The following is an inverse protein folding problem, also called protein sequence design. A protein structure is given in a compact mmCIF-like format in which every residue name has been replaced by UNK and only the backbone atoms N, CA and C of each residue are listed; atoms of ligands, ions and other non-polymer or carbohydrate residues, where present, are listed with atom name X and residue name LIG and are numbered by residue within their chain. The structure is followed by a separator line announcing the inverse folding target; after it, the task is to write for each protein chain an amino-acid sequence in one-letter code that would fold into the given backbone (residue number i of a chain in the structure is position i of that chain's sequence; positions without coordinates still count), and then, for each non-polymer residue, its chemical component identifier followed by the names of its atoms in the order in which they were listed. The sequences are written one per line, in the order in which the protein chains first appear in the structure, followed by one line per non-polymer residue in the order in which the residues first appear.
data_IF_744057687408
#
_entry.id   IF_744057687408
#
_cell.length_a   1.000
_cell.length_b   1.000
_cell.length_c   1.000
_cell.angle_alpha   90.00
_cell.angle_beta   90.00
_cell.angle_gamma   90.00
#
_symmetry.space_group_name_H-M   'P 1'
#
loop_
_entity.id
_entity.type
_entity.pdbx_description
1 polymer ?
#
# COMPACT_ATOMS: atom_id res chain seq x y z
N UNK A 1 13.96 10.73 7.85
CA UNK A 1 12.99 10.06 6.67
C UNK A 1 14.03 10.40 4.98
N UNK A 2 13.34 9.07 4.33
CA UNK A 2 15.21 9.57 2.91
C UNK A 2 13.59 9.19 2.33
N UNK A 3 13.88 10.05 0.54
CA UNK A 3 13.45 9.46 -0.71
C UNK A 3 14.58 8.67 -1.51
N UNK A 4 13.82 7.44 -2.01
CA UNK A 4 14.20 6.64 -2.84
C UNK A 4 14.02 6.59 -3.97
N UNK A 5 14.34 6.64 -5.42
CA UNK A 5 14.12 6.42 -6.61
C UNK A 5 13.62 4.58 -6.65
N UNK A 6 14.77 3.99 -6.25
CA UNK A 6 14.66 2.51 -6.61
C UNK A 6 14.31 1.66 -5.28
N UNK A 7 13.46 0.54 -5.59
CA UNK A 7 12.90 -0.09 -4.71
C UNK A 7 14.10 -1.23 -3.52
N UNK A 8 14.86 -1.29 -4.39
CA UNK A 8 15.64 -2.46 -3.86
C UNK A 8 17.22 -2.11 -3.14
N UNK A 9 17.23 -0.75 -4.03
CA UNK A 9 18.27 0.72 -3.28
C UNK A 9 17.46 0.72 -1.42
N UNK A 10 16.42 1.29 -1.50
CA UNK A 10 15.49 1.39 -0.22
C UNK A 10 15.80 0.36 0.59
N UNK A 11 14.94 -0.91 0.16
CA UNK A 11 15.51 -1.94 0.66
C UNK A 11 16.79 -2.05 1.81
N UNK A 12 17.95 -2.55 1.09
CA UNK A 12 19.40 -2.39 1.28
C UNK A 12 19.74 -1.66 2.36
N UNK A 13 19.58 -0.03 1.93
CA UNK A 13 19.79 0.88 2.88
C UNK A 13 18.91 0.61 4.37
N UNK A 14 18.17 0.12 4.28
CA UNK A 14 16.75 0.16 5.98
C UNK A 14 17.46 -1.33 5.90
N UNK A 15 18.05 -2.80 5.61
CA UNK A 15 17.56 -3.94 6.15
C UNK A 15 18.06 -4.39 7.23
N UNK A 16 17.91 -3.50 8.09
CA UNK A 16 18.25 -3.62 9.89
C UNK A 16 16.66 -3.84 10.69
N UNK A 17 15.77 -4.06 9.76
CA UNK A 17 14.13 -3.97 10.47
C UNK A 17 13.67 -5.70 10.23
N UNK A 18 12.79 -6.02 11.40
CA UNK A 18 12.15 -7.65 11.44
C UNK A 18 10.86 -7.42 10.32
N UNK A 19 10.22 -6.03 10.26
CA UNK A 19 9.21 -5.94 8.73
C UNK A 19 9.29 -4.55 8.58
N UNK A 20 9.02 -4.76 6.75
CA UNK A 20 8.46 -3.85 6.33
C UNK A 20 7.14 -3.42 5.72
N UNK A 21 6.18 -2.09 6.33
CA UNK A 21 4.99 -2.07 5.20
C UNK A 21 4.86 -0.97 4.16
N UNK A 22 4.59 -1.51 3.22
CA UNK A 22 4.59 -0.98 1.74
C UNK A 22 3.47 -0.47 1.35
N UNK A 23 3.21 0.63 1.03
CA UNK A 23 2.21 0.76 -0.19
C UNK A 23 1.93 0.66 -1.45
N UNK A 24 2.32 -0.91 -1.71
CA UNK A 24 2.09 -1.44 -2.78
C UNK A 24 1.81 -2.25 -2.98
N UNK A 25 0.64 -3.03 -4.00
CA UNK A 25 -0.10 -4.55 -3.95
C UNK A 25 1.59 -5.62 -4.20
N UNK A 26 1.04 -6.34 -3.14
CA UNK A 26 2.15 -7.84 -3.38
C UNK A 26 1.31 -9.01 -3.19
N UNK A 27 1.62 -9.67 -4.35
CA UNK A 27 1.11 -10.97 -4.66
C UNK A 27 0.01 -11.01 -5.66
N UNK A 28 0.15 -10.90 -7.32
CA UNK A 28 -0.41 -11.02 -8.14
C UNK A 28 -1.87 -11.48 -8.57
N UNK A 29 -2.67 -11.03 -8.70
CA UNK A 29 -3.75 -12.48 -9.67
C UNK A 29 -3.36 -12.99 -11.06
N UNK A 30 -3.67 -14.10 -11.13
CA UNK A 30 -3.66 -14.46 -12.22
C UNK A 30 -5.13 -14.86 -12.83
N UNK A 31 -6.05 -15.04 -12.34
CA UNK A 31 -7.20 -15.24 -12.98
C UNK A 31 -8.62 -14.74 -12.08
N UNK A 32 -9.27 -14.57 -12.23
CA UNK A 32 -10.85 -14.05 -11.16
C UNK A 32 -11.06 -14.81 -9.84
N UNK A 33 -10.59 -16.01 -9.50
CA UNK A 33 -10.64 -16.27 -8.11
C UNK A 33 -9.80 -15.75 -7.35
N UNK A 34 -8.88 -15.99 -7.93
CA UNK A 34 -7.19 -15.16 -7.22
C UNK A 34 -7.57 -13.56 -6.75
N UNK A 35 -8.08 -13.05 -7.76
CA UNK A 35 -8.32 -11.80 -7.27
C UNK A 35 -9.42 -11.44 -6.39
N UNK A 36 -10.69 -12.34 -6.28
CA UNK A 36 -11.25 -11.89 -5.61
C UNK A 36 -11.09 -12.90 -3.92
N UNK A 37 -10.06 -13.64 -3.87
CA UNK A 37 -9.30 -13.27 -2.66
C UNK A 37 -8.24 -12.62 -2.17
N UNK A 38 -8.19 -11.71 -3.03
CA UNK A 38 -7.20 -10.65 -2.65
C UNK A 38 -7.59 -9.23 -1.34
N UNK A 39 -6.96 -8.99 -0.52
CA UNK A 39 -7.42 -8.09 0.52
C UNK A 39 -8.65 -6.68 0.13
N UNK A 40 -8.42 -5.93 -0.97
CA UNK A 40 -8.81 -5.41 -1.68
C UNK A 40 -10.35 -4.96 -1.44
N UNK A 41 -11.50 -6.11 -1.66
CA UNK A 41 -12.52 -6.13 -1.41
C UNK A 41 -13.09 -5.39 0.01
N UNK A 42 -12.22 -6.46 1.19
CA UNK A 42 -12.33 -6.09 2.29
C UNK A 42 -11.84 -4.45 2.55
N UNK A 43 -10.47 -3.84 1.99
CA UNK A 43 -10.45 -3.00 1.92
C UNK A 43 -11.25 -1.70 2.05
N UNK A 44 -11.98 -2.14 0.36
CA UNK A 44 -12.73 -1.07 0.32
C UNK A 44 -14.29 -1.00 0.68
N UNK A 45 -14.38 -2.24 1.48
CA UNK A 45 -15.44 -2.70 2.42
C UNK A 45 -14.93 -1.19 4.21
N UNK A 46 -13.60 -1.91 4.54
CA UNK A 46 -13.48 -0.47 5.73
C UNK A 46 -13.53 0.84 5.36
N UNK A 47 -12.98 1.43 3.88
CA UNK A 47 -12.88 2.86 3.39
C UNK A 47 -14.26 3.26 3.10
N UNK A 48 -15.33 2.47 2.74
CA UNK A 48 -16.53 3.11 2.62
C UNK A 48 -17.07 4.37 3.56
N UNK A 49 -17.48 5.33 2.42
CA UNK A 49 -17.87 5.58 1.39
C UNK A 49 -16.58 5.47 0.03
N UNK A 50 -15.82 5.61 0.78
CA UNK A 50 -14.47 6.41 -0.31
C UNK A 50 -13.70 5.19 -0.84
N UNK A 51 -14.38 4.79 -1.69
CA UNK A 51 -13.87 2.59 -1.65
C UNK A 51 -13.24 2.94 -3.00
N UNK A 52 -13.20 4.19 -3.89
CA UNK A 52 -12.37 4.58 -4.88
C UNK A 52 -10.87 4.73 -4.39
N UNK A 53 -10.84 4.91 -3.47
CA UNK A 53 -9.26 4.53 -2.83
C UNK A 53 -8.29 3.52 -3.01
N UNK A 54 -9.32 2.77 -2.88
CA UNK A 54 -8.35 0.87 -3.36
C UNK A 54 -8.86 1.02 -4.86
N UNK A 55 -7.85 1.49 -4.98
CA UNK A 55 -8.56 0.41 -6.68
C UNK A 55 -7.94 -0.86 -7.21
N UNK A 56 -8.17 -1.28 -8.63
CA UNK A 56 -9.07 -2.75 -8.85
C UNK A 56 -6.90 -2.69 -8.97
N UNK A 57 -6.74 -4.15 -8.40
CA UNK A 57 -5.57 -4.64 -8.64
C UNK A 57 -5.03 -5.20 -10.18
N UNK A 58 -4.15 -5.25 -10.91
CA UNK A 58 -4.03 -5.74 -12.02
C UNK A 58 -3.78 -7.06 -12.04
N UNK A 59 -3.57 -8.14 -13.40
CA UNK A 59 -3.09 -9.34 -13.42
C UNK A 59 -1.64 -9.07 -13.12
N UNK A 60 -1.68 -10.70 -12.98
CA UNK A 60 0.01 -10.62 -13.01
C UNK A 60 0.58 -10.39 -14.73
N UNK A 61 -0.54 -11.01 -15.75
CA UNK A 61 0.14 -11.02 -16.94
C UNK A 61 -0.27 -9.58 -17.74
N UNK A 62 -1.05 -8.66 -16.75
CA UNK A 62 -1.06 -7.37 -17.61
C UNK A 62 0.45 -6.42 -16.69
N UNK A 63 0.67 -6.72 -15.44
CA UNK A 63 1.89 -5.97 -15.07
C UNK A 63 3.20 -6.33 -15.60
N UNK A 64 2.95 -7.58 -16.11
CA UNK A 64 4.23 -7.63 -17.19
C UNK A 64 4.17 -7.57 -18.36
N UNK A 65 3.08 -7.15 -19.48
CA UNK A 65 2.84 -6.30 -20.09
C UNK A 65 3.51 -4.90 -20.70
N UNK A 66 4.30 -4.37 -21.32
CA UNK A 66 4.96 -2.88 -21.23
C UNK A 66 3.88 -2.26 -22.31
N UNK A 67 2.99 -2.38 -23.57
CA UNK A 67 2.10 -1.77 -23.93
C UNK A 67 0.89 -1.48 -23.33
N UNK A 68 0.42 0.04 -22.67
CA UNK A 68 -0.97 -0.07 -22.44
C UNK A 68 -2.11 -0.75 -22.62
N UNK A 69 -2.24 -0.60 -24.12
CA UNK A 69 -3.73 -1.46 -24.04
C UNK A 69 -3.12 -3.24 -24.32
N UNK A 70 -2.17 -3.58 -24.31
CA UNK A 70 -1.65 -5.12 -23.81
C UNK A 70 -2.40 -5.43 -22.50
N UNK A 71 -2.16 -4.23 -21.55
CA UNK A 71 -1.76 -4.70 -20.31
C UNK A 71 -3.83 -4.65 -20.11
N UNK A 72 -4.13 -3.58 -20.49
CA UNK A 72 -5.98 -3.36 -20.56
C UNK A 72 -6.29 -4.57 -21.01
N UNK A 73 -6.36 -5.54 -22.37
CA UNK A 73 -6.31 -6.42 -22.70
C UNK A 73 -6.36 -7.64 -22.34
N UNK A 74 -5.00 -7.55 -21.43
CA UNK A 74 -4.78 -8.90 -20.69
C UNK A 74 -5.66 -9.02 -19.16
N UNK A 75 -5.63 -7.64 -18.90
CA UNK A 75 -6.20 -7.76 -17.37
C UNK A 75 -7.73 -8.08 -17.67
N UNK A 76 -8.76 -7.67 -18.98
CA UNK A 76 -9.87 -7.55 -19.36
C UNK A 76 -9.98 -9.31 -19.65
N UNK A 77 -9.44 -9.86 -19.69
CA UNK A 77 -9.23 -11.44 -20.97
C UNK A 77 -9.40 -11.64 -19.58
N UNK A 78 -8.36 -11.97 -18.62
CA UNK A 78 -8.28 -12.84 -17.31
C UNK A 78 -9.25 -12.75 -16.42
N UNK A 79 -9.93 -11.56 -16.15
CA UNK A 79 -10.53 -11.20 -15.03
C UNK A 79 -12.19 -10.48 -15.02
N UNK A 80 -12.20 -10.33 -16.73
CA UNK A 80 -13.28 -8.97 -16.91
C UNK A 80 -13.25 -7.80 -16.04
N UNK A 81 -12.27 -7.42 -16.04
CA UNK A 81 -12.18 -6.05 -15.61
C UNK A 81 -10.92 -5.31 -16.63
N UNK A 82 -11.60 -4.01 -16.05
CA UNK A 82 -10.78 -2.94 -17.14
C UNK A 82 -9.99 -2.13 -15.91
N UNK A 83 -8.84 -1.62 -16.44
CA UNK A 83 -7.51 -1.01 -15.27
C UNK A 83 -7.93 0.09 -15.44
N UNK A 84 -8.00 1.05 -14.56
CA UNK A 84 -8.07 2.68 -14.54
C UNK A 84 -6.79 3.26 -14.86
N UNK A 85 -6.44 4.96 -15.51
CA UNK A 85 -5.12 4.90 -15.63
C UNK A 85 -4.31 5.16 -14.57
N UNK A 86 -4.85 5.53 -13.48
CA UNK A 86 -3.93 5.69 -12.28
C UNK A 86 -3.28 4.40 -12.17
N UNK A 87 -4.10 3.25 -12.22
CA UNK A 87 -3.92 1.39 -12.15
C UNK A 87 -2.33 1.25 -12.72
N UNK A 88 -2.39 1.75 -14.37
CA UNK A 88 -1.67 2.06 -15.28
C UNK A 88 -0.52 2.41 -15.20
N UNK A 89 -0.27 3.89 -14.84
CA UNK A 89 0.68 4.50 -14.12
C UNK A 89 1.41 4.31 -13.08
N UNK A 90 1.54 3.22 -12.35
CA UNK A 90 1.70 2.38 -10.96
C UNK A 90 2.20 1.27 -11.30
N UNK A 91 1.39 0.46 -12.18
CA UNK A 91 2.44 -0.83 -12.85
C UNK A 91 3.86 -1.16 -13.04
N UNK A 92 4.39 -0.02 -13.67
CA UNK A 92 5.82 -0.03 -13.11
C UNK A 92 6.34 -0.67 -11.44
N UNK A 93 6.07 0.25 -10.40
CA UNK A 93 6.31 0.20 -9.44
C UNK A 93 5.59 -1.17 -8.92
N UNK A 94 4.84 -1.62 -9.16
CA UNK A 94 4.53 -2.98 -9.13
C UNK A 94 5.30 -3.99 -9.84
N UNK A 95 5.48 -4.12 -10.57
CA UNK A 95 6.75 -4.60 -11.67
C UNK A 95 8.29 -4.53 -10.57
N UNK A 96 8.52 -3.77 -10.21
CA UNK A 96 9.84 -3.30 -9.67
C UNK A 96 9.96 -4.18 -7.93
N UNK A 97 8.67 -4.24 -7.59
CA UNK A 97 8.31 -4.85 -6.14
C UNK A 97 8.58 -6.20 -6.16
N UNK A 98 7.30 -6.91 -7.11
CA UNK A 98 7.15 -8.00 -7.61
C UNK A 98 8.67 -8.75 -8.03
N UNK A 99 9.01 -8.42 -8.70
CA UNK A 99 10.82 -8.65 -9.59
C UNK A 99 11.48 -8.80 -8.32
N UNK A 100 11.65 -7.35 -7.19
CA UNK A 100 12.54 -7.71 -6.33
C UNK A 100 12.32 -9.03 -5.10
N UNK A 101 10.74 -9.51 -4.85
CA UNK A 101 10.79 -10.10 -3.60
C UNK A 101 11.34 -11.44 -4.41
N UNK A 102 10.60 -11.69 -5.99
CA UNK A 102 11.02 -12.67 -6.45
C UNK A 102 12.33 -13.45 -6.64
N UNK A 103 13.13 -12.03 -6.66
CA UNK A 103 14.87 -12.67 -6.59
C UNK A 103 15.06 -12.54 -5.41
N UNK A 104 14.77 -12.21 -4.29
CA UNK A 104 15.17 -12.14 -2.95
C UNK A 104 14.29 -12.48 -1.70
N UNK A 105 14.08 -14.27 -1.85
CA UNK A 105 12.84 -14.95 -1.18
C UNK A 105 12.97 -14.77 0.57
N UNK A 106 13.61 -14.15 1.05
CA UNK A 106 14.37 -13.59 2.64
C UNK A 106 13.21 -12.60 2.47
N UNK A 107 13.37 -11.81 2.02
CA UNK A 107 11.90 -10.34 2.15
C UNK A 107 11.12 -10.74 2.05
N UNK A 108 10.10 -12.16 1.51
CA UNK A 108 8.69 -12.31 0.85
C UNK A 108 7.81 -12.59 2.57
N UNK A 109 8.56 -12.68 3.95
CA UNK A 109 7.63 -12.34 4.61
C UNK A 109 8.44 -11.31 5.62
N UNK A 110 9.23 -10.27 5.16
CA UNK A 110 9.73 -9.26 5.73
C UNK A 110 8.92 -8.22 5.54
N UNK A 111 8.76 -7.80 4.26
CA UNK A 111 8.42 -6.87 3.39
C UNK A 111 6.47 -7.32 3.27
N UNK A 112 5.81 -6.24 3.58
CA UNK A 112 4.10 -6.91 3.15
C UNK A 112 3.67 -5.88 3.25
N UNK A 113 2.70 -5.37 2.36
CA UNK A 113 1.38 -4.66 1.59
C UNK A 113 0.89 -4.10 3.00
N UNK A 114 0.68 -2.82 2.88
CA UNK A 114 -0.32 -2.35 3.74
C UNK A 114 -0.94 -1.01 2.86
N UNK A 115 -2.05 -0.02 3.29
CA UNK A 115 -2.45 0.96 2.48
C UNK A 115 -2.73 1.86 3.07
N UNK A 116 -2.47 3.04 2.99
CA UNK A 116 -2.57 4.41 4.48
C UNK A 116 -3.93 4.45 4.52
N UNK A 117 -4.83 4.80 3.45
CA UNK A 117 -6.35 5.19 3.47
C UNK A 117 -7.11 3.96 4.58
N UNK A 118 -6.85 2.52 4.49
CA UNK A 118 -7.22 1.61 5.25
C UNK A 118 -6.72 1.29 6.83
N UNK A 119 -5.60 1.96 6.22
CA UNK A 119 -4.70 2.39 8.53
C UNK A 119 -5.46 3.59 9.04
N UNK A 120 -5.06 4.61 8.56
CA UNK A 120 -5.98 5.76 8.63
C UNK A 120 -7.28 5.49 9.30
N UNK A 121 -8.33 5.00 8.72
CA UNK A 121 -9.65 4.48 9.20
C UNK A 121 -9.43 3.64 10.61
N UNK A 122 -8.91 2.96 10.11
CA UNK A 122 -8.34 2.17 11.52
C UNK A 122 -7.96 2.72 12.55
N UNK A 123 -7.21 3.47 12.40
CA UNK A 123 -5.89 4.69 13.03
C UNK A 123 -7.17 5.37 14.31
N UNK A 124 -8.14 5.78 13.15
CA UNK A 124 -9.31 6.90 13.67
C UNK A 124 -10.20 6.78 14.19
N UNK A 125 -10.46 5.01 13.89
CA UNK A 125 -11.58 4.72 14.16
C UNK A 125 -12.76 4.84 13.07
N UNK A 126 -12.62 5.53 12.75
CA UNK A 126 -13.97 5.99 11.17
C UNK A 126 -13.13 6.29 10.12
N UNK A 127 -13.82 6.12 8.62
CA UNK A 127 -13.02 7.24 7.74
C UNK A 127 -13.38 8.25 7.81
N UNK A 128 -12.16 9.25 7.41
CA UNK A 128 -11.51 10.26 7.19
C UNK A 128 -12.30 10.38 5.80
N UNK A 129 -12.95 11.04 5.99
CA UNK A 129 -13.71 12.22 4.73
C UNK A 129 -13.15 13.52 3.99
N UNK A 130 -11.98 13.71 4.38
CA UNK A 130 -11.07 15.21 3.61
C UNK A 130 -10.22 14.82 2.71
N UNK A 131 -10.05 15.48 1.92
CA UNK A 131 -9.70 14.88 0.85
C UNK A 131 -7.59 15.07 1.28
N UNK A 132 -6.81 14.21 1.47
CA UNK A 132 -5.74 13.96 2.34
C UNK A 132 -4.69 15.31 1.06
N UNK A 133 -5.08 15.56 -0.05
CA UNK A 133 -3.64 16.73 -0.65
C UNK A 133 -4.67 18.45 -0.24
N UNK A 134 -5.61 18.18 0.50
CA UNK A 134 -6.35 19.68 1.09
C UNK A 134 -5.86 20.03 2.82
N UNK A 135 -5.27 21.00 3.20
CA UNK A 135 -5.00 21.73 4.24
C UNK A 135 -6.05 21.17 5.32
N UNK A 136 -7.11 21.12 5.25
CA UNK A 136 -8.24 20.26 6.37
C UNK A 136 -7.58 18.59 5.81
N UNK A 137 -7.71 17.54 5.33
CA UNK A 137 -7.49 16.88 5.04
C UNK A 137 -5.94 16.25 5.86
N UNK A 138 -4.76 17.04 5.52
CA UNK A 138 -3.38 17.09 6.03
C UNK A 138 -3.79 17.50 8.01
N UNK A 139 -4.15 18.65 7.84
CA UNK A 139 -4.90 18.33 9.62
C UNK A 139 -5.31 17.28 10.27
N UNK A 140 -6.51 16.50 9.60
CA UNK A 140 -7.08 15.39 10.12
C UNK A 140 -5.78 14.54 10.29
N UNK A 141 -5.31 13.98 9.11
CA UNK A 141 -4.31 12.79 9.31
C UNK A 141 -3.14 12.97 10.51
N UNK A 142 -2.80 14.35 10.73
CA UNK A 142 -1.89 14.61 11.55
C UNK A 142 -2.57 14.69 13.30
N UNK A 143 -3.72 14.90 13.16
CA UNK A 143 -3.84 14.68 14.21
C UNK A 143 -4.43 12.94 14.79
N UNK A 144 -5.12 12.89 13.63
CA UNK A 144 -4.68 11.01 13.77
C UNK A 144 -3.36 10.23 14.20
N UNK A 145 -2.59 10.42 13.54
CA UNK A 145 -0.69 10.06 14.06
C UNK A 145 -0.29 10.91 15.19
N UNK A 146 -0.81 11.87 15.53
CA UNK A 146 0.05 12.77 17.17
C UNK A 146 -0.45 11.93 17.88
N UNK A 147 -2.08 11.03 18.16
CA UNK A 147 -1.71 9.82 19.11
C UNK A 147 -0.94 8.90 19.21
N UNK A 148 -0.61 8.59 18.20
CA UNK A 148 0.84 7.43 18.31
C UNK A 148 2.39 7.92 18.14
N UNK A 149 2.55 8.61 17.74
CA UNK A 149 3.61 9.12 17.43
C UNK A 149 3.80 10.98 17.65
N UNK A 150 4.62 10.96 19.17
CA UNK A 150 5.22 12.62 19.27
C UNK A 150 5.81 13.21 18.31
N UNK A 151 5.51 14.68 18.04
CA UNK A 151 6.68 15.38 17.04
C UNK A 151 5.86 15.55 15.67
N UNK A 152 4.87 14.50 15.36
CA UNK A 152 4.00 14.81 14.26
C UNK A 152 3.50 15.97 14.29
N UNK A 153 3.41 17.13 12.96
CA UNK A 153 2.62 18.53 13.35
C UNK A 153 2.73 18.73 11.91
N UNK A 154 1.95 19.14 11.33
CA UNK A 154 1.55 20.00 9.95
C UNK A 154 3.10 20.71 9.24
N UNK A 155 3.54 21.67 10.24
CA UNK A 155 4.95 22.49 10.33
C UNK A 155 6.18 20.72 9.63
N UNK A 156 5.99 19.42 10.59
CA UNK A 156 6.78 18.76 10.23
C UNK A 156 6.19 18.26 9.39
N UNK A 157 5.48 18.00 8.70
CA UNK A 157 4.98 17.35 7.29
C UNK A 157 5.28 17.93 6.22
N UNK A 158 4.69 20.04 6.08
CA UNK A 158 5.82 20.45 5.07
C UNK A 158 6.68 20.84 5.16
N UNK A 159 7.45 20.73 5.72
CA UNK A 159 9.03 21.23 5.86
C UNK A 159 9.82 19.54 5.43
N UNK A 160 9.54 18.18 6.09
CA UNK A 160 9.94 17.53 5.29
C UNK A 160 9.47 16.53 3.85
N UNK A 161 8.32 17.87 3.58
CA UNK A 161 7.87 17.49 1.68
C UNK A 161 9.01 17.98 1.32
N UNK A 162 8.90 19.41 1.68
CA UNK A 162 10.19 20.27 1.19
C UNK A 162 11.17 19.70 0.73
N UNK A 163 11.31 19.21 1.68
CA UNK A 163 13.11 18.78 1.82
C UNK A 163 13.73 18.18 0.69
N UNK A 164 12.23 16.79 1.00
CA UNK A 164 12.53 15.94 0.39
C UNK A 164 11.67 15.79 -1.33
N UNK A 165 11.39 17.25 -1.47
CA UNK A 165 10.71 17.23 -2.87
C UNK A 165 9.54 16.33 -3.21
N UNK A 166 8.36 16.47 -2.21
CA UNK A 166 7.49 15.37 -2.74
C UNK A 166 6.26 16.08 -2.09
N UNK A 167 5.24 15.76 -2.35
CA UNK A 167 4.15 16.29 -1.85
C UNK A 167 3.76 15.78 -0.20
N UNK A 168 3.20 16.40 0.86
CA UNK A 168 2.77 16.61 2.06
C UNK A 168 1.68 15.12 2.50
N UNK A 169 1.16 14.08 1.47
CA UNK A 169 0.36 13.78 1.49
C UNK A 169 1.27 12.31 1.64
N UNK A 170 2.71 12.24 0.44
CA UNK A 170 3.44 11.10 0.58
C UNK A 170 4.06 10.94 2.22
N UNK A 171 3.95 12.01 2.71
CA UNK A 171 4.74 12.44 3.81
C UNK A 171 3.78 11.60 5.03
N UNK A 172 2.48 11.63 5.02
CA UNK A 172 1.91 11.01 5.89
C UNK A 172 1.09 9.46 5.76
N UNK A 173 0.96 9.46 4.40
CA UNK A 173 1.09 8.02 4.02
C UNK A 173 2.22 7.29 4.45
N UNK A 174 3.76 7.33 4.41
CA UNK A 174 4.90 7.02 4.88
C UNK A 174 4.53 7.21 6.46
N UNK A 175 4.23 8.15 7.15
CA UNK A 175 4.47 8.02 8.68
C UNK A 175 3.61 7.27 9.04
N UNK A 176 2.09 6.94 8.19
CA UNK A 176 0.97 6.21 8.58
C UNK A 176 1.46 4.50 8.11
N UNK A 177 2.02 4.38 7.51
CA UNK A 177 2.97 2.86 7.66
C UNK A 177 4.00 2.56 8.67
N UNK A 178 4.72 3.37 8.85
CA UNK A 178 5.55 3.90 10.25
C UNK A 178 4.90 3.11 11.48
N UNK A 179 3.48 4.36 11.74
CA UNK A 179 3.15 3.97 13.11
C UNK A 179 2.28 2.11 13.11
N UNK A 180 1.53 1.99 11.75
CA UNK A 180 1.08 0.42 11.96
C UNK A 180 2.52 -0.57 11.88
N UNK A 181 3.40 -0.06 10.95
CA UNK A 181 4.50 -1.18 11.41
C UNK A 181 5.22 -0.92 12.86
N UNK A 182 4.87 -0.15 13.51
CA UNK A 182 5.58 -0.62 15.57
C UNK A 182 4.36 -0.72 15.91
N UNK A 183 2.91 -0.74 14.95
CA UNK A 183 1.90 -1.20 15.96
C UNK A 183 1.89 -3.05 15.58
N UNK A 184 2.07 -3.20 14.41
CA UNK A 184 2.18 -4.82 13.97
C UNK A 184 3.58 -5.33 14.92
N UNK A 185 5.14 -4.64 14.98
CA UNK A 185 5.85 -5.20 16.07
C UNK A 185 5.16 -5.55 17.59
N UNK A 186 4.13 -4.75 18.32
CA UNK A 186 3.56 -5.10 19.34
C UNK A 186 2.26 -6.00 19.21
N UNK A 187 2.06 -6.52 17.86
CA UNK A 187 1.03 -7.48 18.26
C UNK A 187 -0.74 -6.94 17.93
N UNK A 188 -0.55 -5.47 17.47
CA UNK A 188 -1.73 -4.65 17.35
C UNK A 188 -1.78 -4.64 15.74
N UNK A 189 -1.97 -5.17 15.60
CA UNK A 189 -2.15 -5.61 13.94
C UNK A 189 -3.18 -7.02 13.71
N UNK A 190 -3.62 -6.93 12.61
CA UNK A 190 -4.28 -7.92 11.69
C UNK A 190 -3.98 -7.86 10.56
N UNK A 191 -4.19 -8.92 9.86
CA UNK A 191 -3.89 -9.43 8.88
C UNK A 191 -5.54 -9.25 7.92
N UNK A 192 -5.84 -8.95 6.47
CA UNK A 192 -7.44 -9.34 5.82
C UNK A 192 -6.23 -9.86 4.48
N UNK A 193 -7.22 -10.77 4.16
CA UNK A 193 -8.07 -11.21 4.32
C UNK A 193 -7.58 -12.43 6.01
N UNK A 194 -8.25 -12.95 6.58
CA UNK A 194 -7.81 -13.29 7.50
C UNK A 194 -6.63 -15.07 7.69
N UNK A 195 -7.40 -15.92 6.65
CA UNK A 195 -6.70 -16.69 5.66
C UNK A 195 -5.59 -16.28 4.36
N UNK A 196 -4.90 -15.48 4.17
CA UNK A 196 -4.55 -15.18 3.08
C UNK A 196 -4.00 -15.98 2.06
N UNK A 197 -4.47 -16.52 0.37
CA UNK A 197 -4.08 -17.01 -0.27
C UNK A 197 -2.71 -16.44 -0.63
N UNK A 198 -1.91 -17.52 -1.68
CA UNK A 198 -0.99 -16.70 -2.44
C UNK A 198 -0.98 -17.16 -3.71
N UNK A 199 -0.57 -16.47 -4.20
CA UNK A 199 -0.43 -15.94 -5.84
C UNK A 199 0.45 -17.44 -6.26
N UNK A 200 0.37 -17.50 -7.48
CA UNK A 200 1.04 -18.51 -8.32
C UNK A 200 2.68 -18.41 -8.53
N UNK A 201 3.17 -17.36 -7.80
CA UNK A 201 4.42 -17.55 -7.37
C UNK A 201 4.79 -17.52 -5.89
N UNK A 202 4.36 -17.51 -5.09
CA UNK A 202 3.96 -17.89 -4.05
C UNK A 202 3.66 -16.83 -2.69
N UNK A 203 3.70 -15.40 -3.55
CA UNK A 203 3.40 -14.41 -2.48
C UNK A 203 2.28 -14.41 -2.27
N UNK A 204 2.31 -14.06 -0.69
CA UNK A 204 0.98 -13.80 -0.14
C UNK A 204 -0.09 -12.49 -0.38
N UNK A 205 -1.31 -12.79 -0.82
CA UNK A 205 -2.26 -11.52 -1.16
C UNK A 205 -2.55 -11.44 0.19
N UNK A 206 -2.05 -10.28 0.84
CA UNK A 206 -2.72 -9.89 2.18
C UNK A 206 -2.44 -8.92 2.36
N UNK A 207 -2.73 -8.51 3.73
CA UNK A 207 -2.69 -6.70 4.10
C UNK A 207 -2.76 -6.27 4.91
N UNK A 208 -1.51 -6.23 5.84
CA UNK A 208 -1.42 -5.56 6.87
C UNK A 208 -2.19 -4.25 7.80
N UNK A 209 -3.16 -4.37 8.50
CA UNK A 209 -3.83 -3.12 8.97
C UNK A 209 -3.69 -2.89 10.59
N UNK A 210 -3.97 -1.93 11.24
CA UNK A 210 -4.23 -1.93 12.72
C UNK A 210 -5.27 -2.54 13.21
N UNK A 211 -5.22 -3.20 14.22
CA UNK A 211 -6.21 -3.60 15.02
C UNK A 211 -6.59 -2.78 15.91
N UNK A 212 -8.47 -2.44 15.88
CA UNK A 212 -8.91 -1.44 16.86
C UNK A 212 -9.52 -2.00 17.72
#
# INVERSE_FOLDING_TARGET
MKKYSDFSKMVFDTAQFDGMLVDMVIGLPSNIEQYEKRPDGIARKIVKPRTSTVFAVPTRQAVYEFIKDKQKEANLSAIGKGLSEQTIAIIPKMREVDEFLLSNEEYMNVIRESHPEVCFARLNGEVLMTNKSEKEGITDRVQVLSRYLQGVSEEYVRTSAKKLGCKPDDILDAVCLAVTANLDAQGRTEIIPENPSTDEKGLKMQMVIPKV
#
